data_IF_127544016801
#
_entry.id   IF_127544016801
#
_cell.length_a   1.000
_cell.length_b   1.000
_cell.length_c   1.000
_cell.angle_alpha   90.00
_cell.angle_beta   90.00
_cell.angle_gamma   90.00
#
_symmetry.space_group_name_H-M   'P 1'
#
loop_
_entity.id
_entity.type
_entity.pdbx_description
1 polymer ?
#
# COMPACT_ATOMS: atom_id res chain seq x y z
N UNK A 1 36.06 -42.77 15.69
CA UNK A 1 35.75 -41.38 15.95
C UNK A 1 35.80 -40.49 15.22
N UNK A 2 35.36 -40.39 14.28
CA UNK A 2 35.86 -38.99 12.77
C UNK A 2 34.93 -38.60 12.33
N UNK A 3 33.39 -39.26 12.40
CA UNK A 3 32.42 -38.70 11.52
C UNK A 3 31.63 -38.13 12.37
N UNK A 4 31.42 -37.83 14.20
CA UNK A 4 30.76 -37.23 14.40
C UNK A 4 30.86 -35.50 14.75
N UNK A 5 32.03 -35.01 14.17
CA UNK A 5 32.43 -34.04 14.04
C UNK A 5 32.23 -33.08 13.10
N UNK A 6 31.47 -33.80 11.57
CA UNK A 6 30.78 -32.69 10.83
C UNK A 6 29.50 -32.67 10.75
N UNK A 7 28.25 -33.47 11.20
CA UNK A 7 27.04 -33.40 11.44
C UNK A 7 26.82 -32.13 12.18
N UNK A 8 27.27 -31.80 13.52
CA UNK A 8 27.41 -30.04 14.29
C UNK A 8 27.60 -29.15 13.63
N UNK A 9 28.45 -28.98 13.03
CA UNK A 9 28.80 -27.65 11.66
C UNK A 9 27.50 -27.40 10.94
N UNK A 10 26.84 -28.33 10.52
CA UNK A 10 25.48 -28.18 9.96
C UNK A 10 24.17 -27.28 9.79
N UNK A 11 23.92 -27.11 11.13
CA UNK A 11 23.02 -26.56 11.90
C UNK A 11 23.51 -25.14 12.36
N UNK A 12 24.31 -24.58 12.04
CA UNK A 12 24.86 -22.88 12.29
C UNK A 12 24.75 -21.99 11.10
N UNK A 13 23.77 -22.71 9.99
CA UNK A 13 24.11 -22.10 8.61
C UNK A 13 22.70 -20.55 9.24
N UNK A 14 23.68 -19.61 9.59
CA UNK A 14 22.72 -18.37 10.26
C UNK A 14 21.82 -18.34 9.02
N UNK A 15 20.41 -17.85 9.47
CA UNK A 15 19.74 -17.37 9.02
C UNK A 15 19.55 -15.88 9.23
N UNK A 16 20.18 -15.38 8.26
CA UNK A 16 20.62 -14.19 7.81
C UNK A 16 19.02 -13.17 8.33
N UNK A 17 18.14 -13.13 9.28
CA UNK A 17 17.08 -12.24 8.96
C UNK A 17 17.49 -10.87 8.90
N UNK A 18 17.47 -10.20 7.91
CA UNK A 18 17.50 -8.88 7.46
C UNK A 18 16.35 -8.01 7.99
N UNK A 19 16.55 -7.39 8.93
CA UNK A 19 16.13 -6.76 10.18
C UNK A 19 15.38 -5.58 8.52
N UNK A 20 13.77 -5.82 8.11
CA UNK A 20 13.62 -4.78 7.33
C UNK A 20 13.41 -3.82 8.20
N UNK A 21 13.72 -2.41 7.70
CA UNK A 21 13.94 -1.52 8.23
C UNK A 21 12.61 -0.85 7.23
N UNK A 22 11.79 0.22 8.41
CA UNK A 22 10.53 0.76 8.16
C UNK A 22 11.41 1.98 7.01
N UNK A 23 10.26 2.73 5.83
CA UNK A 23 10.98 3.66 5.60
C UNK A 23 11.36 4.65 6.18
N UNK A 24 12.34 6.20 6.12
CA UNK A 24 12.35 6.83 6.63
C UNK A 24 11.60 7.61 7.29
N UNK A 25 10.14 7.94 6.27
CA UNK A 25 9.35 8.80 6.42
C UNK A 25 8.43 7.95 7.25
N UNK A 26 7.99 6.58 7.52
CA UNK A 26 7.29 5.81 8.66
C UNK A 26 7.91 5.29 9.76
N UNK A 27 8.90 6.31 9.87
CA UNK A 27 10.17 5.67 11.35
C UNK A 27 9.12 5.98 12.35
N UNK A 28 8.05 7.01 12.56
CA UNK A 28 7.05 7.40 13.44
C UNK A 28 6.32 6.21 14.22
N UNK A 29 6.07 5.30 13.14
CA UNK A 29 5.01 4.00 13.21
C UNK A 29 6.16 2.55 13.65
N UNK A 30 7.34 3.11 14.21
CA UNK A 30 8.24 1.57 13.96
C UNK A 30 8.21 0.89 15.40
N UNK A 31 7.13 1.31 16.24
CA UNK A 31 7.03 0.65 17.60
C UNK A 31 6.11 0.07 17.32
N UNK A 32 4.55 0.39 16.08
CA UNK A 32 3.70 -0.51 15.82
C UNK A 32 4.13 -1.47 15.13
N UNK A 33 4.85 -0.92 14.05
CA UNK A 33 5.50 -2.31 13.74
C UNK A 33 5.78 -3.73 14.32
N UNK A 34 6.20 -3.64 15.37
CA UNK A 34 6.89 -4.23 16.26
C UNK A 34 5.60 -5.09 17.37
N UNK A 35 4.63 -4.47 16.91
CA UNK A 35 3.46 -4.59 18.23
C UNK A 35 2.65 -6.39 17.79
N UNK A 36 2.78 -6.97 18.66
CA UNK A 36 1.98 -8.20 17.81
C UNK A 36 0.57 -8.43 18.28
N UNK A 37 -0.03 -7.53 18.72
CA UNK A 37 -1.65 -7.57 18.66
C UNK A 37 -2.10 -6.74 17.90
N UNK A 38 -3.37 -7.15 17.16
CA UNK A 38 -3.45 -5.75 16.29
C UNK A 38 -5.00 -4.91 16.60
N UNK A 39 -5.69 -6.09 17.30
CA UNK A 39 -6.80 -5.77 18.26
C UNK A 39 -7.09 -4.33 19.09
N UNK A 40 -5.49 -4.29 19.78
CA UNK A 40 -5.58 -3.12 20.39
C UNK A 40 -4.91 -1.51 19.37
N UNK A 41 -4.25 -1.83 18.10
CA UNK A 41 -3.37 -1.09 17.44
C UNK A 41 -3.60 -0.96 16.21
N UNK A 42 -5.01 -1.16 15.79
CA UNK A 42 -5.83 -1.26 14.26
C UNK A 42 -5.09 -0.29 13.99
N UNK A 43 -5.98 1.05 14.31
CA UNK A 43 -5.88 1.82 13.51
C UNK A 43 -4.06 2.68 13.06
N UNK A 44 -3.43 2.30 13.72
CA UNK A 44 -1.79 2.35 13.83
C UNK A 44 -1.22 1.57 12.82
N UNK A 45 -1.74 0.21 12.57
CA UNK A 45 -1.50 -0.58 11.46
C UNK A 45 -1.62 0.09 10.04
N UNK A 46 -3.07 0.51 10.14
CA UNK A 46 -3.83 0.95 9.13
C UNK A 46 -2.61 2.42 8.41
N UNK A 47 -2.68 3.09 9.76
CA UNK A 47 -1.50 4.23 9.53
C UNK A 47 -0.04 3.82 8.88
N UNK A 48 0.01 2.61 9.22
CA UNK A 48 1.49 2.49 8.97
C UNK A 48 1.23 2.24 7.48
N UNK A 49 0.54 1.11 7.11
CA UNK A 49 0.03 0.85 5.78
C UNK A 49 -0.44 2.34 4.56
N UNK A 50 -0.96 2.99 5.28
CA UNK A 50 -1.19 4.01 4.32
C UNK A 50 0.11 4.68 4.44
N UNK A 51 0.97 5.20 5.40
CA UNK A 51 2.65 5.67 4.97
C UNK A 51 3.05 4.86 3.92
N UNK A 52 3.42 3.23 4.23
CA UNK A 52 3.93 2.60 3.36
C UNK A 52 3.74 3.00 1.92
N UNK A 53 2.13 2.78 1.71
CA UNK A 53 1.78 2.79 0.26
C UNK A 53 2.36 4.68 -0.29
N UNK A 54 1.97 5.48 0.36
CA UNK A 54 2.33 6.48 -0.30
C UNK A 54 4.41 6.55 -0.41
N UNK A 55 5.13 6.24 0.75
CA UNK A 55 6.34 5.81 0.21
C UNK A 55 6.70 5.53 -1.27
N UNK A 56 5.83 4.42 -1.24
CA UNK A 56 6.20 3.25 -2.64
C UNK A 56 5.54 4.19 -3.99
N UNK A 57 4.43 4.70 -3.71
CA UNK A 57 4.12 5.56 -4.99
C UNK A 57 5.15 6.46 -5.27
N UNK A 58 5.29 7.40 -4.20
CA UNK A 58 6.53 8.03 -4.63
C UNK A 58 7.71 7.90 -5.05
N UNK A 59 8.42 6.80 -4.85
CA UNK A 59 9.61 5.88 -5.41
C UNK A 59 9.24 5.03 -6.58
N UNK A 60 7.84 5.31 -7.29
CA UNK A 60 7.27 5.06 -8.46
C UNK A 60 7.28 3.13 -8.19
N UNK A 61 7.42 2.99 -6.97
CA UNK A 61 7.80 1.22 -6.71
C UNK A 61 6.00 0.70 -6.78
N UNK A 62 6.14 -0.77 -7.53
CA UNK A 62 5.02 -1.63 -7.80
C UNK A 62 4.37 -2.15 -6.36
N UNK A 63 2.79 -1.74 -6.26
CA UNK A 63 2.29 -2.20 -5.01
C UNK A 63 0.88 -3.17 -5.77
N UNK A 64 0.98 -4.47 -5.24
CA UNK A 64 -0.41 -5.52 -5.37
C UNK A 64 -1.22 -4.25 -4.67
N UNK A 65 -2.50 -3.32 -5.03
CA UNK A 65 -3.27 -2.25 -4.70
C UNK A 65 -4.15 -3.28 -5.01
N UNK A 66 -4.48 -4.20 -5.90
CA UNK A 66 -5.38 -5.38 -5.96
C UNK A 66 -5.60 -6.76 -4.66
N UNK A 67 -4.91 -6.80 -4.54
CA UNK A 67 -4.40 -7.93 -3.19
C UNK A 67 -5.52 -7.03 -2.34
N UNK A 68 -4.73 -5.51 -1.94
CA UNK A 68 -4.70 -4.89 -0.85
C UNK A 68 -6.12 -3.88 -0.79
N UNK A 69 -6.87 -3.94 -2.25
CA UNK A 69 -8.32 -3.42 -1.75
C UNK A 69 -8.98 -4.32 -1.74
N UNK A 70 -8.81 -5.53 -1.85
CA UNK A 70 -9.61 -6.80 -1.60
C UNK A 70 -9.97 -7.01 -0.07
N UNK A 71 -8.98 -6.54 0.50
CA UNK A 71 -9.45 -6.23 1.85
C UNK A 71 -9.72 -5.64 2.74
N UNK A 72 -10.25 -4.45 1.79
CA UNK A 72 -11.01 -3.61 2.17
C UNK A 72 -12.10 -3.82 2.04
N UNK A 73 -13.14 -4.34 1.03
CA UNK A 73 -13.99 -5.03 0.91
C UNK A 73 -14.51 -6.33 1.57
N UNK A 74 -13.65 -6.90 2.02
CA UNK A 74 -13.66 -7.83 3.07
C UNK A 74 -13.36 -7.59 4.13
N UNK A 75 -13.22 -6.55 4.99
CA UNK A 75 -13.39 -6.01 6.33
C UNK A 75 -14.87 -4.89 6.36
N UNK A 76 -15.10 -4.75 5.25
CA UNK A 76 -16.40 -3.84 5.12
C UNK A 76 -17.71 -5.08 4.90
N UNK A 77 -17.65 -6.19 5.03
CA UNK A 77 -18.35 -7.72 4.43
C UNK A 77 -18.53 -8.26 5.98
N UNK A 78 -17.58 -8.06 7.01
CA UNK A 78 -17.19 -8.77 8.26
C UNK A 78 -17.95 -8.62 9.21
N UNK A 79 -18.56 -9.12 9.21
CA UNK A 79 -20.13 -9.12 10.50
C UNK A 79 -18.98 -8.82 11.87
N UNK A 80 -17.84 -9.48 12.12
CA UNK A 80 -16.75 -9.64 13.29
C UNK A 80 -15.91 -7.89 13.01
N UNK A 81 -15.57 -7.38 11.80
CA UNK A 81 -15.27 -6.25 11.70
C UNK A 81 -13.48 -6.05 11.91
N UNK A 82 -13.13 -5.63 12.89
CA UNK A 82 -12.32 -5.16 13.37
C UNK A 82 -11.55 -5.91 14.34
N UNK A 83 -12.58 -7.19 14.52
CA UNK A 83 -11.85 -8.29 15.76
C UNK A 83 -11.10 -9.16 15.30
N UNK A 84 -11.42 -9.59 13.67
CA UNK A 84 -11.26 -10.75 12.92
C UNK A 84 -9.89 -10.06 12.56
N UNK A 85 -9.35 -8.97 12.30
CA UNK A 85 -8.18 -8.42 11.03
C UNK A 85 -6.82 -8.93 11.69
N UNK A 86 -6.22 -9.45 10.67
CA UNK A 86 -5.17 -9.67 11.15
C UNK A 86 -4.03 -8.38 10.70
N UNK A 87 -2.77 -8.44 11.45
CA UNK A 87 -1.31 -7.26 11.07
C UNK A 87 -1.77 -6.93 9.58
N UNK A 88 -1.26 -7.87 8.82
CA UNK A 88 -1.05 -8.30 7.31
C UNK A 88 -2.27 -6.79 6.83
N UNK A 89 -3.42 -7.92 7.13
CA UNK A 89 -4.75 -7.26 6.66
C UNK A 89 -5.11 -5.57 7.10
N UNK A 90 -4.81 -5.81 8.03
CA UNK A 90 -4.89 -4.03 8.55
C UNK A 90 -4.23 -3.37 7.71
N UNK A 91 -2.37 -3.42 7.59
CA UNK A 91 -1.60 -2.66 6.68
C UNK A 91 -2.12 -3.18 5.15
N UNK A 92 -2.48 -3.96 4.74
CA UNK A 92 -3.08 -3.91 3.19
C UNK A 92 -3.98 -2.91 3.05
N UNK A 93 -5.13 -3.02 4.05
CA UNK A 93 -6.43 -1.91 3.98
C UNK A 93 -5.45 -0.62 4.32
N UNK A 94 -4.93 -0.40 5.17
CA UNK A 94 -3.65 1.17 4.95
C UNK A 94 -3.45 0.97 3.72
N UNK A 95 -2.67 0.15 3.04
CA UNK A 95 -1.97 0.48 1.63
C UNK A 95 -2.61 0.85 0.59
N UNK A 96 -4.28 -0.17 0.29
CA UNK A 96 -5.32 0.55 -0.57
C UNK A 96 -5.97 1.70 -0.32
N UNK A 97 -6.45 2.39 0.69
CA UNK A 97 -6.69 3.65 0.97
C UNK A 97 -5.66 4.29 1.31
N UNK A 98 -4.42 4.48 1.76
CA UNK A 98 -3.32 5.62 1.49
C UNK A 98 -3.41 5.54 -0.41
N UNK A 99 -3.31 4.86 -1.02
CA UNK A 99 -2.61 4.91 -2.12
C UNK A 99 -3.54 5.95 -3.00
N UNK A 100 -5.09 5.48 -2.78
CA UNK A 100 -6.48 6.02 -3.19
C UNK A 100 -6.19 7.56 -2.85
N UNK A 101 -6.11 7.70 -1.89
CA UNK A 101 -6.18 9.26 -0.72
C UNK A 101 -4.89 10.00 -1.68
N UNK A 102 -3.65 9.85 -1.53
CA UNK A 102 -2.42 10.45 -2.57
C UNK A 102 -2.58 10.75 -3.21
N UNK A 103 -3.26 9.53 -4.39
CA UNK A 103 -3.78 9.81 -5.68
C UNK A 103 -4.86 11.07 -6.19
N UNK A 104 -5.85 10.85 -4.97
CA UNK A 104 -6.94 11.99 -5.13
C UNK A 104 -6.16 13.23 -4.45
N UNK A 105 -5.89 13.30 -3.37
CA UNK A 105 -4.76 14.72 -3.25
C UNK A 105 -4.25 15.39 -3.49
N UNK A 106 -3.31 14.59 -4.41
CA UNK A 106 -2.16 15.57 -4.85
C UNK A 106 -2.66 15.51 -6.76
N UNK A 107 -3.25 14.51 -7.28
CA UNK A 107 -3.35 15.19 -8.48
C UNK A 107 -5.20 15.37 -8.99
N UNK A 108 -6.14 15.28 -8.04
CA UNK A 108 -7.12 15.89 -8.52
C UNK A 108 -7.56 17.54 -8.41
N UNK A 109 -7.80 17.70 -9.95
CA UNK A 109 -8.12 19.23 -10.08
C UNK A 109 -6.64 20.20 -10.27
N UNK A 110 -5.38 19.15 -10.44
CA UNK A 110 -4.45 19.57 -11.16
C UNK A 110 -4.33 19.76 -12.57
N UNK A 111 -3.67 20.82 -12.83
CA UNK A 111 -3.82 21.45 -14.23
C UNK A 111 -2.95 20.45 -15.52
N UNK A 112 -3.44 19.90 -16.89
CA UNK A 112 -2.89 18.93 -17.28
C UNK A 112 -1.82 20.10 -18.32
N UNK A 113 -0.45 20.24 -18.19
CA UNK A 113 0.33 20.53 -18.64
C UNK A 113 0.52 20.02 -20.05
N UNK A 114 -0.04 20.55 -21.08
CA UNK A 114 0.30 20.16 -22.59
C UNK A 114 1.28 21.40 -23.15
N UNK A 115 2.49 20.92 -22.83
CA UNK A 115 3.61 21.78 -23.71
C UNK A 115 3.56 21.96 -25.36
N UNK A 116 2.30 21.64 -26.05
CA UNK A 116 2.20 21.48 -27.44
C UNK A 116 1.19 22.90 -27.94
N UNK A 117 0.25 23.85 -27.37
CA UNK A 117 -0.72 24.23 -27.37
C UNK A 117 -0.82 25.29 -27.36
N UNK A 118 -0.61 26.68 -27.93
CA UNK A 118 -0.90 28.07 -27.54
C UNK A 118 -2.02 28.40 -27.36
N UNK A 119 -3.22 27.40 -27.01
CA UNK A 119 -4.47 27.55 -26.54
C UNK A 119 -5.12 26.59 -25.81
N UNK A 120 -4.89 27.61 -24.36
CA UNK A 120 -4.68 27.36 -22.88
C UNK A 120 -6.21 26.50 -22.83
N UNK A 121 -6.49 25.13 -23.07
CA UNK A 121 -7.74 23.96 -22.96
C UNK A 121 -7.00 23.66 -21.20
N UNK A 122 -8.41 24.14 -20.65
CA UNK A 122 -7.93 23.86 -19.15
C UNK A 122 -8.35 22.66 -18.77
N UNK A 123 -7.89 21.64 -19.36
CA UNK A 123 -7.74 19.81 -18.94
C UNK A 123 -7.38 20.01 -17.44
N UNK A 124 -8.46 19.24 -16.53
CA UNK A 124 -8.23 19.14 -15.40
C UNK A 124 -8.65 18.11 -15.28
N UNK A 125 -7.53 17.39 -13.78
CA UNK A 125 -7.30 15.83 -13.58
C UNK A 125 -8.54 15.75 -12.90
N UNK A 126 -9.86 15.02 -13.18
CA UNK A 126 -11.14 14.52 -11.83
C UNK A 126 -10.58 13.01 -11.21
N UNK A 127 -9.93 12.79 -10.47
CA UNK A 127 -9.95 11.89 -9.87
C UNK A 127 -11.02 11.11 -8.90
N UNK A 128 -11.56 9.93 -9.01
CA UNK A 128 -12.33 9.07 -8.21
C UNK A 128 -12.04 8.66 -6.43
N UNK A 129 -12.76 9.05 -5.57
CA UNK A 129 -12.02 8.25 -4.10
C UNK A 129 -13.55 7.16 -3.64
N UNK A 130 -12.99 6.57 -2.22
CA UNK A 130 -13.85 5.85 -1.43
C UNK A 130 -14.03 4.50 -2.36
N UNK A 131 -15.64 4.02 -2.09
CA UNK A 131 -15.47 2.57 -2.58
C UNK A 131 -15.56 2.70 -4.15
N UNK A 132 -15.77 3.33 -4.85
CA UNK A 132 -15.40 3.64 -6.45
C UNK A 132 -14.33 3.41 -6.83
N UNK A 133 -13.49 4.05 -5.86
CA UNK A 133 -12.31 3.90 -6.48
C UNK A 133 -11.35 2.44 -5.76
N UNK A 134 -12.02 1.79 -4.71
CA UNK A 134 -11.75 0.60 -4.11
C UNK A 134 -12.15 -0.90 -4.97
N UNK A 135 -12.98 -0.42 -5.88
CA UNK A 135 -14.01 -1.29 -6.73
C UNK A 135 -13.45 -1.22 -8.35
N UNK A 136 -12.85 -0.36 -8.53
CA UNK A 136 -11.77 0.30 -9.75
C UNK A 136 -10.60 -0.56 -9.99
N UNK A 137 -9.96 -0.07 -8.72
CA UNK A 137 -8.67 -1.14 -8.76
C UNK A 137 -8.56 -2.71 -8.34
N UNK A 138 -9.94 -2.76 -7.67
CA UNK A 138 -10.06 -4.74 -7.42
C UNK A 138 -10.36 -5.33 -9.11
N UNK A 139 -10.80 -4.43 -9.56
CA UNK A 139 -11.14 -4.84 -11.32
C UNK A 139 -10.46 -4.68 -12.00
N UNK A 140 -9.06 -4.13 -11.67
CA UNK A 140 -8.18 -3.90 -12.50
C UNK A 140 -7.30 -5.53 -13.14
N UNK A 141 -7.32 -5.38 -14.46
CA UNK A 141 -6.71 -6.82 -14.77
C UNK A 141 -4.84 -6.39 -14.52
N UNK A 142 -4.80 -5.53 -14.04
CA UNK A 142 -3.04 -5.47 -13.42
C UNK A 142 -2.97 -5.35 -11.87
N UNK A 143 -2.60 -6.64 -11.39
CA UNK A 143 -2.31 -6.74 -9.85
C UNK A 143 -1.68 -5.56 -9.44
N UNK A 144 -0.07 -5.42 -9.62
CA UNK A 144 0.67 -4.45 -9.52
C UNK A 144 0.87 -3.33 -10.02
N UNK A 145 0.27 -2.37 -9.43
CA UNK A 145 0.18 -1.01 -9.82
C UNK A 145 1.35 0.00 -9.57
N UNK A 146 1.79 0.42 -10.11
CA UNK A 146 2.86 1.91 -9.85
C UNK A 146 1.82 3.28 -10.23
N UNK A 147 2.40 4.44 -9.80
CA UNK A 147 1.99 5.77 -9.68
C UNK A 147 1.14 6.22 -10.53
N UNK A 148 2.01 5.64 -11.81
CA UNK A 148 1.31 6.18 -12.86
C UNK A 148 0.19 4.89 -13.79
N UNK A 149 0.29 4.35 -13.76
CA UNK A 149 -1.25 2.89 -13.93
C UNK A 149 -1.94 3.64 -12.92
N UNK A 150 -1.84 3.61 -11.53
CA UNK A 150 -3.13 4.02 -10.78
C UNK A 150 -3.32 5.45 -10.70
N UNK A 151 -3.27 6.42 -11.30
CA UNK A 151 -3.33 7.85 -11.60
C UNK A 151 -4.43 7.50 -13.20
N UNK A 152 -3.71 6.53 -14.35
CA UNK A 152 -4.53 6.15 -15.31
C UNK A 152 -6.00 6.13 -15.31
N UNK A 153 -5.88 4.56 -14.19
CA UNK A 153 -6.48 4.02 -13.13
C UNK A 153 -7.77 5.09 -12.73
N UNK A 154 -7.29 5.91 -12.48
CA UNK A 154 -8.21 6.33 -10.52
C UNK A 154 -9.32 8.22 -11.56
N UNK A 155 -8.18 8.55 -12.46
CA UNK A 155 -8.12 9.65 -12.65
C UNK A 155 -8.89 9.74 -14.22
N UNK A 156 -9.39 10.66 -14.39
CA UNK A 156 -10.11 11.47 -15.79
C UNK A 156 -9.36 12.59 -16.41
N UNK A 157 -9.79 12.63 -17.22
CA UNK A 157 -9.47 14.34 -18.57
C UNK A 157 -11.03 15.42 -18.18
N UNK A 158 -11.07 16.27 -17.39
CA UNK A 158 -12.04 17.38 -18.03
C UNK A 158 -12.02 18.61 -18.07
#
# INVERSE_FOLDING_TARGET
>A
MKFVIVFSLLFFSHISYSKESLPDDCIHLKSVGKANFVLLNKKEFIQLGECLAIHFIKKHSELDLVRSCNEVDEDRRNLLGILSLSKLEAILIGQCVGAIKYIYQHYNNEPINNSSNRWQSTYVYRCIKGKKAVDKIRYSSKKLLNRTNLLKLLCYMK
#
